data_IF_019429215673
#
_entry.id   IF_019429215673
#
_cell.length_a   1.000
_cell.length_b   1.000
_cell.length_c   1.000
_cell.angle_alpha   90.00
_cell.angle_beta   90.00
_cell.angle_gamma   90.00
#
_symmetry.space_group_name_H-M   'P 1'
#
loop_
_entity.id
_entity.type
_entity.pdbx_description
1 polymer ?
#
# COMPACT_ATOMS: atom_id res chain seq x y z
N UNK A 1 -15.09 -22.31 -20.21
CA UNK A 1 -15.21 -21.26 -19.29
C UNK A 1 -14.09 -20.34 -18.19
N UNK A 2 -13.48 -19.38 -18.66
CA UNK A 2 -12.28 -19.59 -17.41
C UNK A 2 -13.23 -18.49 -16.43
N UNK A 3 -13.34 -19.33 -15.26
CA UNK A 3 -13.85 -18.18 -14.37
C UNK A 3 -12.70 -17.89 -13.73
N UNK A 4 -12.88 -16.46 -13.75
CA UNK A 4 -12.26 -15.03 -13.10
C UNK A 4 -12.07 -15.21 -11.79
N UNK A 5 -10.47 -15.54 -11.39
CA UNK A 5 -10.25 -16.14 -9.91
C UNK A 5 -10.92 -14.66 -9.40
N UNK A 6 -12.51 -14.33 -8.78
CA UNK A 6 -12.73 -13.29 -7.58
C UNK A 6 -12.33 -13.63 -6.54
N UNK A 7 -11.02 -12.77 -5.61
CA UNK A 7 -10.57 -12.66 -4.34
C UNK A 7 -11.24 -12.74 -4.05
N UNK A 8 -12.45 -11.33 -3.78
CA UNK A 8 -13.45 -11.39 -2.77
C UNK A 8 -14.43 -12.27 -1.81
N UNK A 9 -14.44 -13.15 -3.38
CA UNK A 9 -15.49 -14.16 -3.55
C UNK A 9 -14.63 -15.79 -2.14
N UNK A 10 -13.44 -15.59 -2.72
CA UNK A 10 -12.48 -16.27 -1.83
C UNK A 10 -12.29 -15.97 -0.74
N UNK A 11 -12.57 -14.83 0.08
CA UNK A 11 -12.42 -14.38 1.37
C UNK A 11 -13.91 -14.55 2.13
N UNK A 12 -14.64 -14.47 1.04
CA UNK A 12 -16.18 -14.73 2.10
C UNK A 12 -16.49 -15.99 2.82
N UNK A 13 -15.84 -16.90 1.81
CA UNK A 13 -16.29 -18.53 1.59
C UNK A 13 -15.04 -19.65 3.14
N UNK A 14 -14.25 -18.55 3.67
CA UNK A 14 -13.39 -18.98 4.73
C UNK A 14 -14.15 -19.42 5.74
N UNK A 15 -14.59 -20.29 6.40
CA UNK A 15 -15.14 -20.84 7.59
C UNK A 15 -14.08 -20.26 8.30
N UNK A 16 -14.56 -20.31 9.78
CA UNK A 16 -13.79 -19.75 11.26
C UNK A 16 -12.75 -20.54 11.63
N UNK A 17 -13.19 -21.85 11.29
CA UNK A 17 -12.49 -23.25 11.29
C UNK A 17 -11.70 -23.54 10.59
N UNK A 18 -11.69 -23.13 9.37
CA UNK A 18 -10.60 -22.53 8.65
C UNK A 18 -9.32 -21.91 8.09
N UNK A 19 -9.77 -20.89 8.77
CA UNK A 19 -8.96 -19.72 9.22
C UNK A 19 -8.28 -19.83 10.77
N UNK A 20 -8.87 -21.18 11.68
CA UNK A 20 -8.13 -21.23 12.52
C UNK A 20 -7.03 -22.50 12.53
N UNK A 21 -7.31 -23.25 11.76
CA UNK A 21 -6.97 -24.14 11.19
C UNK A 21 -5.45 -23.48 10.26
N UNK A 22 -5.78 -22.55 9.61
CA UNK A 22 -4.90 -22.20 9.17
C UNK A 22 -3.37 -21.11 9.65
N UNK A 23 -4.33 -20.62 10.62
CA UNK A 23 -3.31 -20.09 12.25
C UNK A 23 -2.54 -21.44 12.66
N UNK A 24 -3.17 -21.86 13.47
CA UNK A 24 -2.61 -23.25 13.84
C UNK A 24 -1.39 -23.64 12.74
N UNK A 25 -1.66 -24.21 11.57
CA UNK A 25 -0.45 -24.45 10.47
C UNK A 25 0.97 -23.18 10.78
N UNK A 26 -0.16 -22.27 10.82
CA UNK A 26 1.46 -20.79 10.52
C UNK A 26 2.17 -21.03 12.32
N UNK A 27 1.70 -21.52 13.31
CA UNK A 27 2.02 -21.35 14.62
C UNK A 27 3.26 -22.92 14.79
N UNK A 28 2.44 -24.11 14.42
CA UNK A 28 3.22 -25.44 14.13
C UNK A 28 4.67 -25.33 13.24
N UNK A 29 4.81 -24.13 12.83
CA UNK A 29 6.09 -24.00 12.09
C UNK A 29 7.38 -23.18 12.80
N UNK A 30 8.27 -23.75 14.03
CA UNK A 30 9.32 -22.83 14.63
C UNK A 30 10.31 -23.21 13.21
N UNK A 31 9.81 -22.48 12.01
CA UNK A 31 11.61 -21.91 11.24
C UNK A 31 12.02 -20.90 12.19
N UNK A 32 13.16 -21.37 12.55
CA UNK A 32 14.00 -20.27 13.32
C UNK A 32 13.67 -19.25 12.58
N UNK A 33 12.92 -18.41 13.20
CA UNK A 33 12.54 -17.07 12.78
C UNK A 33 13.89 -15.89 13.52
N UNK A 34 15.20 -16.12 12.25
CA UNK A 34 16.08 -15.28 12.33
C UNK A 34 15.71 -13.89 12.33
N UNK A 35 15.79 -13.17 13.12
CA UNK A 35 14.97 -12.04 13.38
C UNK A 35 14.63 -11.75 12.66
N UNK A 36 13.04 -11.35 12.35
CA UNK A 36 12.44 -11.36 10.93
C UNK A 36 12.68 -9.74 10.72
N UNK A 37 14.11 -9.00 9.85
CA UNK A 37 13.95 -7.47 9.97
C UNK A 37 13.24 -6.91 9.79
N UNK A 38 12.51 -5.79 10.48
CA UNK A 38 11.32 -4.96 10.43
C UNK A 38 11.60 -4.90 8.75
N UNK A 39 9.96 -5.13 7.56
CA UNK A 39 10.19 -4.79 6.25
C UNK A 39 10.64 -3.48 6.05
N UNK A 40 11.99 -3.43 5.58
CA UNK A 40 11.89 -1.85 5.63
C UNK A 40 11.71 -1.13 4.04
N UNK A 41 11.19 -2.36 3.37
CA UNK A 41 10.46 -1.84 2.31
C UNK A 41 9.29 -1.19 2.35
N UNK A 42 8.52 -1.22 3.77
CA UNK A 42 7.38 -0.93 4.17
C UNK A 42 7.25 0.48 5.35
N UNK A 43 8.49 1.23 5.32
CA UNK A 43 8.85 2.17 6.83
C UNK A 43 7.52 2.90 6.29
N UNK A 44 6.50 3.17 5.20
CA UNK A 44 6.08 4.62 4.49
C UNK A 44 4.28 4.25 5.57
N UNK A 45 4.71 3.05 5.23
CA UNK A 45 3.25 2.00 6.19
C UNK A 45 3.09 1.86 7.74
N UNK A 46 4.33 1.64 8.05
CA UNK A 46 5.39 1.31 9.57
C UNK A 46 4.71 2.62 9.96
N UNK A 47 5.07 3.97 9.58
CA UNK A 47 5.03 4.92 10.41
C UNK A 47 3.41 5.91 10.62
N UNK A 48 2.84 5.31 9.04
CA UNK A 48 1.12 5.55 9.27
C UNK A 48 0.89 4.44 10.22
N UNK A 49 1.10 3.20 10.46
CA UNK A 49 0.39 2.60 11.59
C UNK A 49 0.52 2.98 12.84
N UNK A 50 1.85 2.90 13.06
CA UNK A 50 2.29 3.71 14.70
C UNK A 50 1.59 5.23 14.59
N UNK A 51 1.61 5.92 13.58
CA UNK A 51 0.77 7.54 14.09
C UNK A 51 -0.69 7.21 14.55
N UNK A 52 -1.44 5.97 13.82
CA UNK A 52 -2.88 5.45 13.69
C UNK A 52 -3.10 5.29 15.50
N UNK A 53 -1.84 4.33 15.93
CA UNK A 53 -2.11 3.53 17.19
C UNK A 53 -1.26 4.51 18.47
N UNK A 54 -1.17 5.59 18.02
CA UNK A 54 -0.75 6.72 19.05
C UNK A 54 -1.99 7.52 19.36
N UNK A 55 -2.98 7.43 18.69
CA UNK A 55 -4.49 7.85 18.89
C UNK A 55 -5.45 6.96 19.62
N UNK A 56 -6.47 7.82 19.88
CA UNK A 56 -7.50 7.04 21.31
C UNK A 56 -7.92 6.18 20.16
N UNK A 57 -8.45 4.65 20.09
CA UNK A 57 -8.94 3.84 19.70
C UNK A 57 -10.19 4.02 19.18
N UNK A 58 -11.04 4.90 19.78
CA UNK A 58 -12.29 5.54 18.96
C UNK A 58 -12.12 6.16 17.30
N UNK A 59 -10.78 6.26 17.24
CA UNK A 59 -10.55 7.00 15.85
C UNK A 59 -9.62 6.82 15.20
N UNK A 60 -9.33 4.84 15.30
CA UNK A 60 -8.24 4.60 14.82
C UNK A 60 -9.07 4.09 13.10
N UNK A 61 -10.40 3.44 13.19
CA UNK A 61 -11.06 3.21 12.19
C UNK A 61 -11.39 4.30 10.98
N UNK A 62 -11.79 5.38 11.32
CA UNK A 62 -11.96 7.15 10.99
C UNK A 62 -10.76 7.32 10.33
N UNK A 63 -9.37 7.48 10.81
CA UNK A 63 -8.13 7.35 10.67
C UNK A 63 -7.58 6.77 9.26
N UNK A 64 -7.86 5.31 9.48
CA UNK A 64 -7.31 4.70 8.40
C UNK A 64 -8.13 4.95 7.56
N UNK A 65 -9.39 5.15 7.40
CA UNK A 65 -10.48 5.60 6.00
C UNK A 65 -10.37 6.47 5.54
N UNK A 66 -9.31 7.83 6.22
CA UNK A 66 -9.18 9.00 6.09
C UNK A 66 -7.60 8.96 5.21
N UNK A 67 -6.83 7.49 5.60
CA UNK A 67 -5.64 7.56 5.20
C UNK A 67 -5.73 6.85 3.73
N UNK A 68 -6.49 5.83 3.76
CA UNK A 68 -6.85 5.05 2.15
C UNK A 68 -7.41 5.84 1.58
N UNK A 69 -8.76 6.50 1.74
CA UNK A 69 -9.63 7.31 1.15
C UNK A 69 -8.79 8.30 0.29
N UNK A 70 -7.86 8.56 0.79
CA UNK A 70 -6.60 9.81 0.15
C UNK A 70 -5.48 8.99 -1.04
N UNK A 71 -4.88 7.86 0.05
CA UNK A 71 -4.07 7.19 -0.76
C UNK A 71 -4.73 6.30 -2.32
N UNK A 72 -5.87 6.08 -2.40
CA UNK A 72 -6.29 5.21 -3.15
C UNK A 72 -7.21 6.53 -4.38
N UNK A 73 -8.25 6.73 -3.75
CA UNK A 73 -8.70 8.17 -4.99
C UNK A 73 -8.71 9.38 -4.79
N UNK A 74 -7.68 9.86 -3.61
CA UNK A 74 -7.03 11.42 -3.58
C UNK A 74 -8.49 12.20 -2.92
N UNK A 75 -9.10 11.32 -1.97
CA UNK A 75 -10.27 12.43 -1.43
C UNK A 75 -9.72 12.79 -0.12
N UNK A 76 -9.76 14.08 -0.03
CA UNK A 76 -10.03 14.70 1.12
C UNK A 76 -10.79 14.42 2.35
N UNK A 77 -9.88 14.50 3.44
CA UNK A 77 -10.66 14.35 4.85
C UNK A 77 -11.81 14.89 5.15
N UNK A 78 -13.39 14.62 5.31
CA UNK A 78 -14.39 15.57 5.42
C UNK A 78 -13.85 16.40 6.67
N UNK A 79 -14.87 17.49 6.33
CA UNK A 79 -14.65 18.35 6.66
C UNK A 79 -15.36 18.19 8.55
N UNK A 80 -15.80 17.13 9.08
CA UNK A 80 -16.19 17.15 10.54
C UNK A 80 -14.94 16.21 10.71
N UNK A 81 -13.77 15.97 9.96
CA UNK A 81 -12.79 15.19 10.58
C UNK A 81 -12.45 15.78 11.75
N UNK A 82 -12.00 14.85 12.81
CA UNK A 82 -11.30 15.04 14.64
C UNK A 82 -10.08 15.88 13.96
N UNK A 83 -9.64 17.14 14.82
CA UNK A 83 -8.42 17.84 14.74
C UNK A 83 -7.57 16.57 14.93
N UNK A 84 -7.11 16.05 15.58
CA UNK A 84 -6.51 15.03 15.69
C UNK A 84 -5.50 14.15 14.41
N UNK A 85 -7.06 13.40 13.90
CA UNK A 85 -6.78 12.79 12.53
C UNK A 85 -6.15 14.06 11.53
N UNK A 86 -6.84 15.50 11.48
CA UNK A 86 -6.36 16.17 10.39
C UNK A 86 -5.15 16.74 10.51
N UNK A 87 -4.42 16.54 12.08
CA UNK A 87 -3.21 16.96 12.44
C UNK A 87 -1.93 15.80 11.58
N UNK A 88 -2.21 14.59 12.02
CA UNK A 88 -1.63 13.21 10.99
C UNK A 88 -1.64 13.61 9.71
N UNK A 89 -2.82 13.74 9.36
CA UNK A 89 -3.67 13.31 7.96
C UNK A 89 -2.25 14.87 6.93
N UNK A 90 -1.83 16.03 7.77
CA UNK A 90 -0.79 16.75 7.14
C UNK A 90 0.18 15.86 6.87
N UNK A 91 0.85 14.96 7.79
CA UNK A 91 2.34 13.85 7.24
C UNK A 91 2.02 13.19 6.54
N UNK A 92 0.98 12.33 6.72
CA UNK A 92 0.93 11.87 5.87
C UNK A 92 0.55 11.77 4.38
N UNK A 93 -0.41 12.86 4.01
CA UNK A 93 -0.25 13.54 2.39
C UNK A 93 1.15 13.37 1.96
N UNK A 94 2.08 14.48 2.41
CA UNK A 94 3.04 14.37 2.17
C UNK A 94 3.81 12.78 1.50
N UNK A 95 4.08 12.44 2.58
CA UNK A 95 4.62 10.91 2.16
C UNK A 95 3.69 10.22 1.53
N UNK A 96 2.33 10.00 1.34
CA UNK A 96 1.80 9.43 -0.02
C UNK A 96 1.74 9.80 -1.32
N UNK A 97 2.07 11.49 -1.20
CA UNK A 97 2.36 11.96 -2.57
C UNK A 97 3.63 11.60 -2.91
N UNK A 98 4.44 12.09 -2.24
CA UNK A 98 5.73 11.75 -2.58
C UNK A 98 6.37 10.01 -3.15
N UNK A 99 5.05 9.22 -2.54
CA UNK A 99 5.63 8.13 -3.09
C UNK A 99 4.62 7.63 -4.09
N UNK A 100 3.44 8.34 -4.64
CA UNK A 100 3.03 8.24 -5.90
C UNK A 100 3.86 8.51 -6.94
N UNK A 101 4.43 9.70 -6.59
CA UNK A 101 5.32 10.36 -8.14
C UNK A 101 6.42 9.64 -7.82
N UNK A 102 7.15 8.67 -7.07
CA UNK A 102 7.84 7.92 -7.48
C UNK A 102 7.56 7.02 -8.03
N UNK A 103 6.58 6.27 -8.05
CA UNK A 103 5.53 5.26 -8.51
C UNK A 103 5.53 5.51 -10.13
N UNK A 104 4.98 7.05 -10.30
CA UNK A 104 4.63 7.45 -11.83
C UNK A 104 5.74 7.99 -12.28
N UNK A 105 7.17 8.15 -11.88
CA UNK A 105 8.16 8.13 -12.77
C UNK A 105 8.59 6.85 -13.00
N UNK A 106 8.92 5.57 -12.22
CA UNK A 106 9.08 4.40 -12.26
C UNK A 106 8.02 4.07 -13.11
N UNK A 107 7.05 4.28 -13.51
CA UNK A 107 6.41 3.51 -14.55
C UNK A 107 6.74 4.32 -15.87
N UNK A 108 6.40 5.81 -15.57
CA UNK A 108 6.80 6.05 -16.95
C UNK A 108 8.12 5.63 -17.88
N UNK A 109 9.43 6.10 -16.77
CA UNK A 109 10.80 5.16 -17.43
C UNK A 109 10.38 4.04 -17.70
N UNK A 110 9.80 2.94 -17.31
CA UNK A 110 9.53 1.48 -17.91
C UNK A 110 8.96 1.54 -19.07
N UNK A 111 8.14 2.79 -19.66
CA UNK A 111 7.21 2.63 -20.53
C UNK A 111 8.00 3.76 -21.65
N UNK A 112 8.91 4.47 -21.73
CA UNK A 112 9.49 5.28 -22.22
C UNK A 112 10.56 4.94 -22.74
N UNK A 113 10.40 3.45 -23.31
CA UNK A 113 12.00 3.03 -23.71
C UNK A 113 12.34 1.70 -24.91
N UNK A 114 11.48 2.67 -26.30
CA UNK A 114 12.55 2.02 -27.34
C UNK A 114 11.44 2.63 -28.54
N UNK A 115 11.36 4.04 -28.66
CA UNK A 115 11.35 4.34 -30.15
C UNK A 115 12.62 4.50 -30.69
N UNK A 116 12.67 3.86 -31.79
CA UNK A 116 14.42 3.26 -32.34
C UNK A 116 15.10 4.75 -32.40
N UNK A 117 16.46 5.04 -31.97
CA UNK A 117 17.53 5.27 -32.36
C UNK A 117 17.47 5.09 -33.87
N UNK A 118 16.86 5.45 -34.76
CA UNK A 118 17.36 5.27 -36.58
C UNK A 118 18.44 6.14 -37.02
N UNK A 119 19.69 5.38 -36.40
CA UNK A 119 21.14 5.87 -36.93
C UNK A 119 21.11 6.30 -37.80
N UNK A 120 21.11 7.74 -37.79
CA UNK A 120 21.01 8.31 -39.47
C UNK A 120 22.47 8.09 -40.12
N UNK A 121 23.03 6.69 -40.40
CA UNK A 121 23.94 7.04 -41.66
C UNK A 121 24.23 7.70 -42.02
N UNK A 122 25.32 8.85 -42.07
CA UNK A 122 25.08 10.20 -42.94
C UNK A 122 26.18 9.50 -43.71
N UNK A 123 26.24 8.82 -45.02
CA UNK A 123 26.89 8.99 -45.90
C UNK A 123 26.78 9.42 -47.09
N UNK A 124 27.57 10.40 -47.93
CA UNK A 124 28.02 10.84 -49.18
C UNK A 124 27.42 12.48 -48.99
N UNK A 125 28.46 13.41 -48.88
CA UNK A 125 28.72 14.16 -50.10
C UNK A 125 30.36 14.82 -50.20
#
# INVERSE_FOLDING_TARGET
MKTEFNPLEALADISEDELNEFIELQEEAPKKRRRQKTRESFVCFISFYESIKLMPERLHLRAFRVLMDYAFYQKEPPTKTPTRIMQSFVSWRKQVDVNSQKYDRKVESNWGGKDGDEKADNDGT
#
